data_IF_185663379714
#
_entry.id   IF_185663379714
#
_cell.length_a   1.000
_cell.length_b   1.000
_cell.length_c   1.000
_cell.angle_alpha   90.00
_cell.angle_beta   90.00
_cell.angle_gamma   90.00
#
_symmetry.space_group_name_H-M   'P 1'
#
loop_
_entity.id
_entity.type
_entity.pdbx_description
1 polymer ?
#
# COMPACT_ATOMS: atom_id res chain seq x y z
N UNK A 1 -2.19 12.36 16.00
CA UNK A 1 -2.30 11.89 14.52
C UNK A 1 -1.25 11.07 13.93
N UNK A 2 -0.93 9.88 13.66
CA UNK A 2 -0.05 9.42 12.74
C UNK A 2 -0.66 9.52 11.14
N UNK A 3 0.35 8.91 9.86
CA UNK A 3 0.40 8.54 9.15
C UNK A 3 0.04 7.28 8.88
N UNK A 4 -0.88 6.56 8.49
CA UNK A 4 -1.59 5.13 7.85
C UNK A 4 -0.17 4.46 7.57
N UNK A 5 0.24 3.37 8.68
CA UNK A 5 1.07 2.69 8.23
C UNK A 5 0.54 1.59 7.85
N UNK A 6 -0.68 1.14 7.14
CA UNK A 6 -0.95 0.25 6.34
C UNK A 6 -0.67 0.29 4.58
N UNK A 7 -0.92 -0.57 3.86
CA UNK A 7 -0.87 -0.72 2.48
C UNK A 7 -1.78 0.32 1.62
N UNK A 8 -2.56 0.47 2.51
CA UNK A 8 -3.29 1.26 1.44
C UNK A 8 -2.87 3.24 1.07
N UNK A 9 -3.07 3.13 -0.55
CA UNK A 9 -2.64 4.04 -1.22
C UNK A 9 -4.02 4.88 -1.63
N UNK A 10 -3.77 6.17 -1.71
CA UNK A 10 -5.24 6.51 -2.17
C UNK A 10 -5.08 8.18 -2.94
N UNK A 11 -5.66 8.62 -3.73
CA UNK A 11 -5.53 9.34 -4.81
C UNK A 11 -5.14 10.78 -3.94
N UNK A 12 -3.94 11.09 -5.04
CA UNK A 12 -3.64 12.39 -4.63
C UNK A 12 -4.06 13.68 -4.69
N UNK A 13 -4.00 14.78 -4.22
CA UNK A 13 -5.30 15.93 -4.19
C UNK A 13 -4.49 16.75 -5.49
N UNK A 14 -3.07 16.84 -5.89
CA UNK A 14 -2.11 17.47 -6.08
C UNK A 14 -2.23 16.89 -7.35
N UNK A 15 -1.51 15.44 -7.66
CA UNK A 15 -1.06 14.91 -8.71
C UNK A 15 -1.97 14.03 -9.50
N UNK A 16 -2.94 13.71 -8.49
CA UNK A 16 -4.18 12.02 -8.93
C UNK A 16 -3.40 10.95 -9.18
N UNK A 17 -2.24 10.95 -8.67
CA UNK A 17 -1.90 9.16 -8.52
C UNK A 17 -2.26 8.71 -7.12
N UNK A 18 -2.45 7.26 -7.22
CA UNK A 18 -2.57 6.34 -6.12
C UNK A 18 -1.35 6.15 -5.52
N UNK A 19 -1.21 7.54 -4.63
CA UNK A 19 0.17 7.31 -4.05
C UNK A 19 0.29 8.80 -2.71
N UNK A 20 -1.42 8.47 -2.22
CA UNK A 20 -1.57 9.27 -1.44
C UNK A 20 -1.30 8.49 0.25
N UNK A 21 -0.76 8.78 1.14
CA UNK A 21 -0.93 8.50 2.36
C UNK A 21 -1.69 9.57 3.33
N UNK A 22 -3.20 9.29 3.82
CA UNK A 22 -3.62 9.81 4.54
C UNK A 22 -3.34 9.54 6.53
N UNK A 23 -3.40 10.98 6.74
CA UNK A 23 -3.10 10.54 8.51
C UNK A 23 -4.66 9.93 9.31
N UNK A 24 -4.26 9.37 9.83
CA UNK A 24 -5.13 8.42 10.87
C UNK A 24 -5.56 8.83 11.93
N UNK A 25 -6.18 9.11 13.12
CA UNK A 25 -6.42 9.08 14.72
C UNK A 25 -6.16 7.58 15.12
N UNK A 26 -4.99 7.76 15.42
CA UNK A 26 -4.78 6.82 16.31
C UNK A 26 -5.64 6.04 17.55
N UNK A 27 -6.44 6.52 17.82
CA UNK A 27 -7.33 5.90 19.08
C UNK A 27 -8.48 5.55 18.43
N UNK A 28 -8.85 6.35 17.40
CA UNK A 28 -10.34 6.15 16.76
C UNK A 28 -10.25 5.26 15.29
N UNK A 29 -8.47 5.03 15.00
CA UNK A 29 -8.87 4.18 13.99
C UNK A 29 -9.32 4.71 12.17
N UNK A 30 -9.87 6.74 12.53
CA UNK A 30 -10.39 6.91 11.60
C UNK A 30 -9.29 8.30 10.77
N UNK A 31 -9.22 7.74 9.19
CA UNK A 31 -9.03 9.09 8.92
C UNK A 31 -9.53 10.37 8.69
N UNK A 32 -8.05 11.52 9.11
CA UNK A 32 -8.76 12.92 9.12
C UNK A 32 -9.24 13.42 7.54
N UNK A 33 -9.93 14.53 7.17
CA UNK A 33 -10.55 14.71 6.11
C UNK A 33 -9.58 14.51 4.88
N UNK A 34 -10.00 14.85 3.72
CA UNK A 34 -9.33 13.81 2.32
C UNK A 34 -8.03 14.84 2.29
N UNK A 35 -7.53 15.90 2.62
CA UNK A 35 -6.48 16.88 2.32
C UNK A 35 -5.66 16.45 3.32
N UNK A 36 -5.61 15.90 4.28
CA UNK A 36 -4.28 15.60 5.38
C UNK A 36 -3.84 14.11 5.06
N UNK A 37 -2.48 14.64 4.98
CA UNK A 37 -1.37 13.02 4.43
C UNK A 37 -0.40 13.62 3.51
N UNK A 38 0.38 12.80 3.20
CA UNK A 38 1.66 12.99 2.15
C UNK A 38 1.72 12.01 1.17
N UNK A 39 1.68 12.57 -0.02
CA UNK A 39 2.12 11.80 -1.47
C UNK A 39 3.51 11.58 -1.06
N UNK A 40 3.68 9.83 -1.65
CA UNK A 40 4.90 9.09 -1.32
C UNK A 40 5.81 9.53 -2.66
N UNK A 41 5.18 10.01 -3.54
CA UNK A 41 6.20 10.87 -4.72
C UNK A 41 6.79 12.55 -4.00
N UNK A 42 7.63 12.65 -2.94
CA UNK A 42 7.87 13.76 -2.14
C UNK A 42 9.07 14.28 -3.62
N UNK A 43 10.01 13.50 -3.83
CA UNK A 43 10.49 14.79 -5.31
C UNK A 43 10.11 14.91 -6.53
N UNK A 44 8.76 14.22 -6.80
CA UNK A 44 8.29 14.75 -8.02
C UNK A 44 6.71 15.50 -7.80
N UNK A 45 6.37 15.34 -6.87
CA UNK A 45 4.51 15.84 -6.19
C UNK A 45 5.04 16.86 -5.04
N UNK A 46 6.07 16.69 -4.11
CA UNK A 46 5.89 17.43 -2.51
C UNK A 46 4.67 17.45 -1.83
N UNK A 47 3.23 16.98 -2.13
CA UNK A 47 2.19 17.04 -1.36
C UNK A 47 2.19 17.11 -0.51
N UNK A 48 1.80 17.10 0.93
CA UNK A 48 2.61 16.97 1.85
C UNK A 48 1.17 18.16 3.15
N UNK A 49 0.29 17.92 3.58
CA UNK A 49 -0.73 18.44 4.59
C UNK A 49 -0.66 18.26 5.88
N UNK A 50 0.15 18.14 6.96
CA UNK A 50 0.35 17.92 8.33
C UNK A 50 -0.98 18.26 9.35
N UNK A 51 -1.30 17.52 9.87
CA UNK A 51 -2.47 17.50 10.40
C UNK A 51 -2.60 19.06 11.50
N UNK A 52 -3.55 19.95 11.63
CA UNK A 52 -3.46 21.26 12.59
C UNK A 52 -3.01 20.50 14.32
N UNK A 53 -1.80 21.47 14.22
CA UNK A 53 -1.35 21.43 15.90
C UNK A 53 -2.13 21.49 16.73
N UNK A 54 -3.23 20.82 17.06
CA UNK A 54 -4.39 21.83 17.82
C UNK A 54 -4.53 20.26 19.10
N UNK A 55 -5.60 20.84 20.25
CA UNK A 55 -5.90 20.51 21.49
C UNK A 55 -6.87 19.87 21.00
N UNK A 56 -7.34 18.55 21.49
CA UNK A 56 -7.89 17.88 21.08
C UNK A 56 -9.16 17.97 22.36
N UNK A 57 -10.23 17.92 22.05
CA UNK A 57 -11.50 17.98 23.14
C UNK A 57 -12.55 17.88 22.96
N UNK A 58 -13.51 17.53 24.37
CA UNK A 58 -14.36 16.95 24.39
C UNK A 58 -15.10 17.17 24.76
N UNK A 59 -16.88 17.11 24.40
CA UNK A 59 -18.28 17.39 24.60
C UNK A 59 -18.81 17.32 25.68
N UNK A 60 -18.95 18.09 27.13
CA UNK A 60 -19.05 17.38 28.19
C UNK A 60 -20.35 18.51 28.40
N UNK A 61 -21.41 17.41 29.23
CA UNK A 61 -22.73 18.29 29.64
C UNK A 61 -22.89 18.36 31.03
N UNK A 62 -22.78 19.82 31.46
CA UNK A 62 -22.47 20.02 32.72
C UNK A 62 -24.05 20.80 33.53
N UNK A 63 -24.15 20.64 34.89
CA UNK A 63 -25.69 21.02 35.41
C UNK A 63 -25.29 22.27 35.72
N UNK A 64 -24.08 22.53 36.05
CA UNK A 64 -23.67 24.42 36.61
C UNK A 64 -22.35 24.86 36.14
N UNK A 65 -21.89 25.28 35.97
CA UNK A 65 -20.32 25.94 36.03
C UNK A 65 -20.45 27.30 36.16
N UNK A 66 -19.17 27.86 37.51
CA UNK A 66 -19.23 28.66 37.82
C UNK A 66 -17.68 29.03 38.38
N UNK A 67 -17.32 30.43 37.90
CA UNK A 67 -15.93 31.11 38.18
C UNK A 67 -15.45 31.43 39.63
N UNK A 68 -14.57 30.83 39.95
CA UNK A 68 -13.97 30.40 41.24
C UNK A 68 -12.88 31.70 41.39
N UNK A 69 -12.36 31.72 40.04
CA UNK A 69 -11.11 32.92 40.38
C UNK A 69 -10.83 32.70 38.67
N UNK A 70 -10.08 34.07 38.36
CA UNK A 70 -9.75 34.85 36.79
C UNK A 70 -9.14 33.24 36.11
N UNK A 71 -8.20 32.50 36.76
CA UNK A 71 -7.85 31.54 36.51
C UNK A 71 -8.55 30.06 36.00
N UNK A 72 -9.34 29.63 36.97
CA UNK A 72 -10.53 28.46 37.33
C UNK A 72 -11.80 28.93 37.26
N UNK A 73 -12.90 27.74 37.13
CA UNK A 73 -13.92 27.31 37.16
C UNK A 73 -14.90 26.40 37.53
N UNK A 74 -15.38 25.94 38.81
CA UNK A 74 -16.30 24.83 39.36
C UNK A 74 -17.45 24.33 38.45
N UNK A 75 -16.91 23.40 37.58
CA UNK A 75 -18.00 22.60 37.05
C UNK A 75 -18.50 21.55 37.74
N UNK A 76 -19.88 21.31 37.82
CA UNK A 76 -20.80 19.93 38.38
C UNK A 76 -21.19 19.21 36.83
N UNK A 77 -20.64 17.93 36.42
CA UNK A 77 -21.37 17.55 35.57
C UNK A 77 -22.84 16.56 36.01
N UNK A 78 -23.20 16.42 34.06
CA UNK A 78 -24.38 15.66 34.33
C UNK A 78 -24.52 14.42 35.62
N UNK A 79 -23.39 13.70 35.91
CA UNK A 79 -23.36 12.74 37.27
C UNK A 79 -23.25 13.16 38.13
N UNK A 80 -23.06 14.73 38.46
CA UNK A 80 -23.09 14.95 39.42
C UNK A 80 -21.37 15.12 40.05
N UNK A 81 -20.32 14.73 39.12
CA UNK A 81 -19.01 14.68 39.06
C UNK A 81 -18.64 16.43 39.69
N UNK A 82 -17.86 16.85 40.58
CA UNK A 82 -17.55 18.08 41.07
C UNK A 82 -16.25 18.13 40.50
N UNK A 83 -16.12 19.13 39.48
CA UNK A 83 -14.63 19.27 39.27
C UNK A 83 -13.90 21.02 39.01
N UNK A 84 -12.70 21.01 39.21
CA UNK A 84 -12.48 22.24 39.78
C UNK A 84 -11.51 22.43 37.80
N UNK A 85 -11.37 22.97 37.31
CA UNK A 85 -11.37 23.51 35.78
C UNK A 85 -10.17 24.49 35.37
N UNK A 86 -9.33 24.71 34.92
CA UNK A 86 -8.62 26.03 34.47
C UNK A 86 -9.02 26.08 33.25
N UNK A 87 -9.60 27.46 33.14
CA UNK A 87 -10.11 28.27 32.29
C UNK A 87 -9.21 27.80 30.79
N UNK A 88 -8.45 27.97 31.33
CA UNK A 88 -6.98 27.23 29.91
C UNK A 88 -7.70 25.91 29.05
N UNK A 89 -8.57 24.95 29.86
CA UNK A 89 -8.63 23.41 29.75
C UNK A 89 -10.19 23.12 29.19
N UNK A 90 -10.82 24.86 29.59
CA UNK A 90 -11.93 24.66 28.15
C UNK A 90 -12.31 25.83 27.37
N UNK A 91 -12.39 24.96 25.51
CA UNK A 91 -12.25 25.52 24.76
C UNK A 91 -13.45 26.32 23.96
N UNK A 92 -14.61 26.28 24.55
CA UNK A 92 -15.44 26.34 23.93
C UNK A 92 -16.41 26.20 24.93
N UNK A 93 -17.87 27.18 25.12
CA UNK A 93 -18.83 26.74 26.19
C UNK A 93 -20.43 27.46 25.29
N UNK A 94 -21.31 26.70 25.61
CA UNK A 94 -22.44 26.94 25.19
C UNK A 94 -23.60 26.74 26.49
N UNK A 95 -24.55 27.17 26.76
CA UNK A 95 -25.54 27.33 27.46
C UNK A 95 -24.94 25.45 28.60
N UNK A 96 -25.05 24.26 28.37
CA UNK A 96 -25.38 23.66 28.96
C UNK A 96 -24.25 22.19 28.66
N UNK A 97 -23.38 22.89 27.73
CA UNK A 97 -22.23 22.20 27.23
C UNK A 97 -20.84 22.75 26.96
N UNK A 98 -19.86 22.02 27.59
CA UNK A 98 -18.42 22.78 27.06
C UNK A 98 -17.55 21.78 26.62
N UNK A 99 -16.41 21.97 25.85
CA UNK A 99 -15.82 21.43 25.19
C UNK A 99 -13.97 21.46 26.07
N UNK A 100 -13.92 20.50 26.61
CA UNK A 100 -13.02 20.36 27.65
C UNK A 100 -11.42 19.73 27.27
N UNK A 101 -10.25 19.78 27.39
CA UNK A 101 -9.03 19.53 26.73
C UNK A 101 -8.87 17.76 27.19
N UNK A 102 -8.58 16.62 25.82
CA UNK A 102 -8.40 15.72 26.55
C UNK A 102 -7.44 15.28 27.54
N UNK A 103 -6.36 16.52 27.45
CA UNK A 103 -4.96 16.27 28.72
C UNK A 103 -6.00 16.47 30.11
N UNK A 104 -6.67 17.52 29.75
CA UNK A 104 -7.27 17.84 31.49
C UNK A 104 -8.16 16.36 31.94
N UNK A 105 -9.23 15.78 31.18
CA UNK A 105 -10.18 14.94 31.00
C UNK A 105 -9.50 13.56 31.53
N UNK A 106 -8.38 13.33 30.82
CA UNK A 106 -7.41 12.24 31.44
C UNK A 106 -7.25 11.96 32.67
N UNK A 107 -6.61 13.08 33.34
CA UNK A 107 -6.58 13.07 34.80
C UNK A 107 -7.72 13.92 36.02
N UNK A 108 -9.02 13.58 35.21
CA UNK A 108 -10.11 14.18 35.86
C UNK A 108 -11.13 12.58 36.30
N UNK A 109 -12.24 12.79 37.10
CA UNK A 109 -13.38 11.67 36.76
C UNK A 109 -14.64 12.02 36.19
N UNK A 110 -14.54 12.96 35.11
CA UNK A 110 -15.15 13.03 34.35
C UNK A 110 -15.50 12.31 33.67
N UNK A 111 -16.67 11.49 32.85
CA UNK A 111 -16.87 10.56 32.02
C UNK A 111 -16.92 11.16 30.59
N UNK A 112 -16.28 10.87 29.69
CA UNK A 112 -16.05 11.42 28.33
C UNK A 112 -15.35 10.43 27.45
N UNK A 113 -15.62 9.49 27.35
CA UNK A 113 -14.51 8.58 26.05
C UNK A 113 -15.79 8.27 25.36
N UNK A 114 -17.07 8.71 25.47
CA UNK A 114 -18.49 8.61 24.14
C UNK A 114 -18.81 9.71 23.42
N UNK A 115 -18.44 10.85 23.81
CA UNK A 115 -18.86 12.46 23.70
C UNK A 115 -18.30 12.43 22.25
N UNK A 116 -18.80 13.63 21.98
CA UNK A 116 -18.33 14.52 20.59
C UNK A 116 -17.01 14.94 21.14
N UNK A 117 -15.85 14.89 19.91
CA UNK A 117 -14.66 15.34 19.94
C UNK A 117 -14.76 15.97 18.83
N UNK A 118 -14.12 17.35 19.12
CA UNK A 118 -13.40 18.38 18.75
C UNK A 118 -12.51 18.77 18.18
N UNK A 119 -11.33 19.22 17.52
CA UNK A 119 -10.30 20.03 17.49
C UNK A 119 -10.02 21.42 17.16
N UNK A 120 -9.24 22.25 18.39
CA UNK A 120 -8.85 23.42 18.37
C UNK A 120 -7.81 23.36 17.91
N UNK A 121 -7.60 24.57 16.93
CA UNK A 121 -6.22 25.17 16.52
C UNK A 121 -5.63 26.24 17.96
N UNK A 122 -4.14 25.93 17.70
CA UNK A 122 -3.63 26.90 18.61
C UNK A 122 -3.61 28.19 18.18
N UNK A 123 -3.77 28.47 17.25
CA UNK A 123 -3.48 29.80 16.12
C UNK A 123 -4.64 30.61 15.60
N UNK A 124 -5.36 29.77 15.24
CA UNK A 124 -7.04 30.52 15.08
C UNK A 124 -8.19 29.57 15.14
N UNK A 125 -9.02 29.83 15.31
CA UNK A 125 -10.19 28.80 16.32
C UNK A 125 -10.83 28.80 14.93
N UNK A 126 -10.43 28.36 13.77
CA UNK A 126 -10.57 27.21 12.85
C UNK A 126 -11.19 25.73 13.34
N UNK A 127 -12.26 25.38 13.93
CA UNK A 127 -12.71 24.56 14.55
C UNK A 127 -12.50 23.25 12.84
N UNK A 128 -12.21 21.94 13.46
CA UNK A 128 -12.11 21.26 12.35
C UNK A 128 -13.80 20.16 12.46
N UNK A 129 -14.70 20.74 11.72
CA UNK A 129 -15.88 20.31 12.00
C UNK A 129 -15.95 18.94 11.22
N UNK A 130 -16.15 17.50 11.75
CA UNK A 130 -16.47 16.62 11.47
C UNK A 130 -15.29 15.68 10.63
N UNK A 131 -15.13 14.97 11.33
CA UNK A 131 -14.40 13.72 10.71
C UNK A 131 -15.51 12.92 9.57
N UNK A 132 -15.73 13.43 8.73
CA UNK A 132 -16.27 12.49 7.97
C UNK A 132 -15.34 11.19 7.52
N UNK A 133 -16.61 10.00 8.02
CA UNK A 133 -15.90 8.99 7.39
C UNK A 133 -15.76 9.40 5.64
N UNK A 134 -14.03 8.70 5.26
CA UNK A 134 -13.68 8.91 4.18
C UNK A 134 -14.16 8.07 3.99
N UNK A 135 -15.61 7.98 2.30
CA UNK A 135 -16.28 6.72 1.87
C UNK A 135 -15.04 6.46 1.33
N UNK A 136 -14.74 4.54 1.67
CA UNK A 136 -13.34 3.97 0.88
C UNK A 136 -13.52 3.98 -0.15
N UNK A 137 -12.62 4.32 -1.03
CA UNK A 137 -12.37 4.70 -2.16
C UNK A 137 -12.86 3.05 -3.06
N UNK A 138 -13.79 3.61 -3.95
CA UNK A 138 -14.88 2.30 -4.51
C UNK A 138 -13.71 1.58 -5.27
N UNK A 139 -13.22 0.07 -4.77
CA UNK A 139 -12.32 -0.91 -5.46
C UNK A 139 -11.96 -0.52 -7.18
N UNK A 140 -11.52 0.47 -7.01
CA UNK A 140 -10.79 -0.05 -8.82
C UNK A 140 -10.11 -1.06 -9.44
N UNK A 141 -11.43 -1.42 -10.73
CA UNK A 141 -11.17 -2.41 -11.15
C UNK A 141 -9.58 -2.90 -11.70
N UNK A 142 -9.12 -4.34 -11.02
CA UNK A 142 -7.87 -4.81 -11.29
C UNK A 142 -8.08 -4.66 -13.20
N UNK A 143 -6.79 -3.92 -13.80
CA UNK A 143 -6.44 -4.11 -15.19
C UNK A 143 -5.43 -5.28 -15.43
N UNK A 144 -5.92 -5.78 -16.89
CA UNK A 144 -5.12 -6.81 -16.99
C UNK A 144 -4.43 -6.46 -18.64
N UNK A 145 -3.22 -7.09 -19.14
CA UNK A 145 -2.78 -7.19 -20.19
C UNK A 145 -3.43 -7.95 -20.98
N UNK A 146 -3.81 -7.69 -22.21
CA UNK A 146 -4.26 -8.84 -23.65
C UNK A 146 -3.50 -10.34 -23.24
N UNK A 147 -3.97 -11.10 -24.09
CA UNK A 147 -3.42 -12.04 -24.33
C UNK A 147 -2.40 -11.67 -25.59
N UNK A 148 -3.15 -10.76 -26.40
CA UNK A 148 -2.77 -10.72 -27.92
C UNK A 148 -1.57 -9.77 -27.79
N UNK A 149 -1.43 -8.93 -26.78
CA UNK A 149 0.55 -8.56 -25.93
C UNK A 149 0.99 -8.99 -26.08
N UNK A 150 1.32 -10.31 -25.15
CA UNK A 150 1.65 -11.23 -24.63
C UNK A 150 1.63 -12.15 -25.50
N UNK A 151 1.41 -12.13 -26.56
CA UNK A 151 1.81 -13.65 -27.98
C UNK A 151 2.24 -12.75 -28.99
N UNK A 152 2.11 -11.57 -29.03
CA UNK A 152 3.22 -10.54 -29.62
C UNK A 152 4.31 -10.40 -29.52
N UNK A 153 4.70 -10.26 -27.86
CA UNK A 153 5.85 -10.44 -27.62
C UNK A 153 7.03 -11.81 -27.29
N UNK A 154 5.88 -12.72 -27.17
CA UNK A 154 6.72 -14.08 -26.94
C UNK A 154 6.92 -14.08 -28.63
N UNK A 155 6.35 -14.07 -29.39
CA UNK A 155 6.54 -14.14 -30.93
C UNK A 155 7.89 -13.45 -31.22
N UNK A 156 7.96 -12.17 -30.98
CA UNK A 156 9.06 -10.99 -31.63
C UNK A 156 10.45 -11.63 -30.20
N UNK A 157 10.01 -12.70 -28.91
CA UNK A 157 11.16 -13.28 -28.75
C UNK A 157 11.54 -14.54 -29.53
N UNK A 158 10.35 -15.26 -29.78
CA UNK A 158 10.72 -16.92 -30.30
C UNK A 158 11.75 -16.39 -31.87
N UNK A 159 11.38 -15.22 -32.25
CA UNK A 159 12.51 -14.82 -33.41
C UNK A 159 13.69 -14.93 -33.08
N UNK A 160 13.88 -14.24 -31.74
CA UNK A 160 15.11 -14.53 -30.98
C UNK A 160 15.78 -15.41 -30.00
N UNK A 161 15.23 -16.75 -29.88
CA UNK A 161 15.59 -17.44 -29.18
C UNK A 161 16.35 -17.94 -27.75
N UNK A 162 16.21 -16.95 -26.99
CA UNK A 162 17.31 -17.68 -25.74
C UNK A 162 18.28 -16.15 -25.73
N UNK A 163 18.39 -15.49 -25.80
CA UNK A 163 18.80 -13.96 -26.10
C UNK A 163 18.45 -13.14 -24.72
N UNK A 164 17.69 -13.61 -23.78
CA UNK A 164 17.77 -12.95 -22.26
C UNK A 164 18.89 -13.72 -21.70
N UNK A 165 19.65 -12.68 -20.74
CA UNK A 165 20.83 -13.27 -19.91
C UNK A 165 20.21 -13.77 -18.31
N UNK A 166 19.20 -14.39 -18.28
CA UNK A 166 18.73 -15.18 -17.42
C UNK A 166 18.69 -16.51 -17.93
N UNK A 167 18.33 -16.77 -19.38
CA UNK A 167 18.04 -17.67 -19.85
C UNK A 167 19.71 -18.31 -20.32
N UNK A 168 20.23 -17.20 -21.02
CA UNK A 168 21.81 -17.27 -21.14
C UNK A 168 22.36 -18.14 -20.25
N UNK A 169 21.81 -17.64 -18.77
CA UNK A 169 22.90 -17.71 -17.22
C UNK A 169 22.25 -19.49 -17.14
N UNK A 170 21.31 -19.80 -17.31
CA UNK A 170 20.35 -20.95 -17.06
C UNK A 170 21.06 -21.84 -17.70
N UNK A 171 20.92 -21.68 -19.38
CA UNK A 171 21.79 -23.00 -20.18
C UNK A 171 23.26 -23.18 -19.61
N UNK A 172 24.14 -21.94 -19.25
CA UNK A 172 25.35 -22.52 -18.42
C UNK A 172 25.28 -23.68 -17.29
N UNK A 173 24.25 -23.79 -17.06
CA UNK A 173 24.57 -24.20 -15.97
C UNK A 173 23.52 -25.74 -15.19
N UNK A 174 22.31 -25.59 -16.77
CA UNK A 174 21.57 -27.05 -16.80
C UNK A 174 21.33 -27.18 -18.25
N UNK A 175 20.67 -28.46 -18.75
CA UNK A 175 20.57 -28.73 -20.05
C UNK A 175 19.50 -28.15 -20.60
N UNK A 176 19.58 -28.55 -21.75
CA UNK A 176 18.85 -27.40 -22.53
C UNK A 176 17.11 -27.85 -22.79
N UNK A 177 17.10 -29.04 -22.11
CA UNK A 177 15.76 -29.42 -21.96
C UNK A 177 14.85 -28.71 -20.96
N UNK A 178 15.76 -29.41 -19.50
CA UNK A 178 15.49 -28.66 -18.10
C UNK A 178 15.34 -27.03 -18.88
N UNK A 179 16.03 -26.34 -19.17
CA UNK A 179 15.62 -24.51 -19.28
C UNK A 179 14.77 -24.74 -20.24
N UNK A 180 14.32 -25.32 -21.61
CA UNK A 180 13.32 -24.97 -22.69
C UNK A 180 11.87 -25.32 -21.56
N UNK A 181 12.07 -26.69 -20.57
CA UNK A 181 10.90 -26.83 -19.89
C UNK A 181 10.48 -25.73 -19.09
N UNK A 182 11.17 -25.12 -18.25
CA UNK A 182 10.88 -24.37 -17.43
C UNK A 182 10.70 -22.47 -18.35
N UNK A 183 11.55 -23.00 -19.19
CA UNK A 183 10.75 -21.66 -19.84
C UNK A 183 9.68 -21.53 -20.66
N UNK A 184 9.45 -22.79 -21.08
CA UNK A 184 7.55 -23.23 -21.52
C UNK A 184 6.74 -22.97 -20.04
N UNK A 185 6.76 -23.28 -19.07
CA UNK A 185 5.97 -23.43 -18.15
C UNK A 185 5.78 -22.27 -17.36
N UNK A 186 6.54 -21.51 -17.72
CA UNK A 186 6.78 -19.90 -16.83
C UNK A 186 6.45 -19.40 -18.07
N UNK A 187 6.09 -18.80 -18.85
CA UNK A 187 6.21 -17.98 -20.21
C UNK A 187 7.51 -17.15 -20.21
N UNK A 188 8.19 -17.92 -19.96
CA UNK A 188 10.03 -16.90 -19.31
C UNK A 188 10.12 -16.17 -21.07
N UNK A 189 9.96 -14.46 -21.35
CA UNK A 189 10.25 -13.79 -22.07
C UNK A 189 10.90 -13.14 -22.20
N UNK A 190 11.98 -13.04 -23.13
CA UNK A 190 13.04 -12.13 -23.34
C UNK A 190 12.59 -10.60 -23.70
N UNK A 191 13.67 -9.56 -23.71
CA UNK A 191 12.87 -8.26 -24.13
C UNK A 191 14.14 -7.41 -24.30
N UNK A 192 14.28 -6.60 -25.07
CA UNK A 192 15.14 -5.35 -25.75
C UNK A 192 14.42 -4.16 -25.66
N UNK A 193 13.05 -4.26 -25.25
CA UNK A 193 12.40 -2.87 -25.07
C UNK A 193 12.73 -1.57 -24.04
N UNK A 194 13.07 -2.50 -22.94
CA UNK A 194 13.26 -1.20 -21.97
C UNK A 194 15.49 -1.37 -21.72
N UNK A 195 15.45 -2.62 -21.59
CA UNK A 195 16.76 -2.84 -21.28
C UNK A 195 17.24 -4.28 -22.07
N UNK A 196 17.96 -4.19 -23.16
CA UNK A 196 18.74 -5.07 -23.59
C UNK A 196 19.00 -6.76 -23.29
N UNK A 197 18.22 -7.47 -23.54
CA UNK A 197 18.17 -9.07 -23.33
C UNK A 197 17.72 -9.36 -21.08
N UNK A 198 16.71 -8.21 -21.53
CA UNK A 198 16.23 -8.17 -20.18
C UNK A 198 14.87 -9.16 -20.42
N UNK A 199 14.76 -9.61 -18.79
CA UNK A 199 13.39 -10.73 -18.73
C UNK A 199 12.22 -10.37 -18.63
N UNK A 200 10.97 -10.69 -19.03
CA UNK A 200 9.82 -10.47 -18.60
C UNK A 200 9.08 -11.84 -17.60
N UNK A 201 8.82 -11.70 -16.64
CA UNK A 201 8.55 -12.90 -15.53
C UNK A 201 6.92 -12.34 -15.01
N UNK A 202 6.19 -13.17 -16.12
CA UNK A 202 4.54 -13.14 -16.19
C UNK A 202 3.95 -13.00 -15.19
N UNK A 203 2.87 -12.24 -14.81
CA UNK A 203 2.09 -12.80 -13.50
C UNK A 203 0.88 -13.15 -14.24
N UNK A 204 0.68 -14.37 -14.29
CA UNK A 204 -1.05 -14.90 -14.99
C UNK A 204 -1.40 -15.68 -13.57
N UNK A 205 -2.97 -15.68 -13.90
CA UNK A 205 -3.78 -16.12 -12.86
C UNK A 205 -4.08 -17.51 -13.09
N UNK A 206 -5.04 -18.18 -12.61
CA UNK A 206 -5.41 -19.18 -12.91
C UNK A 206 -6.82 -19.74 -13.74
N UNK A 207 -7.22 -18.33 -14.37
CA UNK A 207 -8.30 -17.73 -15.16
C UNK A 207 -7.08 -17.61 -16.18
N UNK A 208 -6.23 -17.82 -16.34
CA UNK A 208 -5.21 -17.09 -17.51
C UNK A 208 -5.29 -15.56 -17.94
N UNK A 209 -5.66 -14.86 -16.81
CA UNK A 209 -5.46 -13.51 -16.90
C UNK A 209 -4.42 -12.93 -16.43
N UNK A 210 -3.73 -11.97 -17.21
CA UNK A 210 -2.03 -11.38 -17.51
C UNK A 210 -2.62 -10.17 -16.05
N UNK A 211 -1.99 -10.16 -14.97
CA UNK A 211 -1.82 -9.21 -14.33
C UNK A 211 -0.97 -8.41 -14.26
N UNK A 212 0.34 -9.02 -14.66
CA UNK A 212 1.40 -8.18 -15.04
C UNK A 212 2.86 -8.56 -15.85
N UNK A 213 3.64 -7.74 -16.25
CA UNK A 213 4.62 -7.97 -16.32
C UNK A 213 6.04 -7.88 -16.08
N UNK A 214 6.50 -8.25 -15.08
CA UNK A 214 7.84 -7.69 -14.53
C UNK A 214 9.36 -7.69 -15.18
N UNK A 215 9.96 -6.82 -15.69
CA UNK A 215 11.28 -6.75 -16.54
C UNK A 215 12.15 -6.52 -15.50
N UNK A 216 12.79 -6.96 -15.47
CA UNK A 216 14.25 -7.35 -14.60
C UNK A 216 15.56 -8.00 -15.71
N UNK A 217 16.18 -7.37 -15.49
CA UNK A 217 17.95 -7.58 -16.25
C UNK A 217 18.85 -8.17 -15.21
N UNK A 218 19.23 -9.31 -15.55
CA UNK A 218 20.77 -10.02 -14.81
C UNK A 218 21.63 -9.89 -15.94
N UNK A 219 23.48 -10.37 -14.87
CA UNK A 219 23.97 -10.90 -15.23
C UNK A 219 24.00 -11.92 -16.15
N UNK A 220 24.26 -11.88 -17.31
CA UNK A 220 23.90 -13.10 -17.85
C UNK A 220 25.74 -14.53 -17.62
N UNK A 221 26.53 -13.84 -17.06
CA UNK A 221 27.58 -14.75 -16.50
C UNK A 221 27.65 -15.08 -14.99
N UNK A 222 26.77 -14.47 -13.78
CA UNK A 222 26.54 -15.01 -12.64
C UNK A 222 25.54 -15.36 -12.28
N UNK A 223 24.51 -14.52 -13.12
CA UNK A 223 22.66 -15.25 -12.80
C UNK A 223 22.35 -14.24 -11.82
N UNK A 224 23.00 -12.88 -11.31
CA UNK A 224 23.08 -11.82 -10.33
C UNK A 224 22.31 -10.94 -11.07
N UNK A 225 21.06 -10.30 -10.26
CA UNK A 225 20.31 -9.33 -10.56
C UNK A 225 21.12 -8.14 -10.96
N UNK A 226 21.35 -7.21 -11.81
CA UNK A 226 22.05 -5.87 -12.03
C UNK A 226 21.22 -4.68 -11.10
N UNK A 227 22.24 -4.29 -10.19
CA UNK A 227 21.42 -3.37 -9.25
C UNK A 227 21.91 -1.85 -9.17
N UNK A 228 23.25 -1.75 -10.01
CA UNK A 228 23.86 -0.50 -9.91
C UNK A 228 23.65 -0.11 -11.85
N UNK A 229 24.36 1.34 -11.62
CA UNK A 229 23.86 2.46 -10.82
C UNK A 229 22.22 2.54 -10.37
N UNK A 230 21.53 1.89 -10.44
CA UNK A 230 20.16 1.40 -10.05
C UNK A 230 19.72 -0.05 -10.32
N UNK A 231 18.70 -0.19 -9.52
CA UNK A 231 17.58 -1.50 -9.85
C UNK A 231 16.97 -1.66 -11.17
N UNK A 232 17.54 -1.98 -11.55
CA UNK A 232 16.77 -2.82 -12.92
C UNK A 232 15.56 -3.66 -13.14
N UNK A 233 14.89 -2.93 -12.35
CA UNK A 233 13.17 -3.67 -12.45
C UNK A 233 12.10 -2.34 -13.05
N UNK A 234 11.63 -2.96 -13.97
CA UNK A 234 10.51 -2.16 -14.22
C UNK A 234 9.28 -2.99 -14.57
N UNK A 235 7.95 -2.35 -14.47
CA UNK A 235 6.63 -2.98 -15.07
C UNK A 235 6.43 -2.77 -16.42
N UNK A 236 5.81 -3.51 -16.86
CA UNK A 236 5.14 -3.90 -18.43
C UNK A 236 4.37 -2.63 -18.74
N UNK A 237 3.77 -2.45 -17.93
CA UNK A 237 2.58 -1.22 -17.92
C UNK A 237 3.58 0.21 -18.41
N UNK A 238 4.07 0.45 -17.20
CA UNK A 238 5.23 1.98 -17.41
C UNK A 238 6.09 1.78 -18.40
N UNK A 239 6.61 0.55 -19.24
CA UNK A 239 7.20 0.71 -20.40
C UNK A 239 6.57 1.16 -21.52
N UNK A 240 5.46 0.25 -21.96
CA UNK A 240 4.46 0.56 -22.94
C UNK A 240 3.87 1.93 -22.87
N UNK A 241 3.81 2.28 -21.71
CA UNK A 241 2.79 4.09 -21.47
C UNK A 241 1.64 3.42 -21.47
N UNK A 242 1.25 2.53 -21.00
CA UNK A 242 -0.06 1.93 -21.11
C UNK A 242 -1.35 3.02 -19.83
N UNK A 243 -2.42 3.39 -20.59
CA UNK A 243 -2.36 4.72 -19.59
C UNK A 243 -3.47 4.02 -18.77
N UNK A 244 -3.68 4.76 -17.04
CA UNK A 244 -4.81 4.62 -16.36
C UNK A 244 -4.84 2.71 -15.56
N UNK A 245 -3.48 1.65 -15.89
CA UNK A 245 -3.00 0.81 -15.76
C UNK A 245 -3.36 0.39 -14.10
N UNK A 246 -4.25 0.00 -13.48
CA UNK A 246 -4.56 -0.27 -11.92
C UNK A 246 -3.72 -2.14 -11.85
N UNK A 247 -2.63 -1.89 -11.44
CA UNK A 247 -1.94 -2.77 -11.36
C UNK A 247 -2.08 -3.48 -10.10
N UNK A 248 -3.04 -5.15 -10.61
CA UNK A 248 -3.10 -5.87 -9.58
C UNK A 248 -2.62 -7.28 -9.39
N UNK A 249 -1.57 -7.35 -8.77
CA UNK A 249 -0.02 -8.50 -8.66
C UNK A 249 -1.10 -9.74 -8.66
N UNK A 250 -0.48 -10.62 -8.57
CA UNK A 250 -0.80 -12.39 -8.60
C UNK A 250 0.75 -12.90 -8.22
N UNK A 251 0.26 -14.20 -8.02
CA UNK A 251 1.91 -15.07 -7.46
C UNK A 251 2.46 -15.12 -9.01
N UNK A 252 3.78 -15.11 -9.20
CA UNK A 252 4.32 -15.72 -9.82
C UNK A 252 4.39 -17.43 -10.22
N UNK A 253 3.44 -17.59 -11.55
CA UNK A 253 3.84 -18.99 -11.52
C UNK A 253 2.16 -20.00 -11.47
N UNK A 254 1.39 -18.95 -10.66
CA UNK A 254 -0.11 -19.28 -10.13
C UNK A 254 -0.97 -20.37 -11.40
N UNK A 255 -0.51 -19.57 -12.62
CA UNK A 255 -1.63 -20.56 -13.42
C UNK A 255 -1.40 -21.91 -13.66
N UNK A 256 0.39 -22.42 -13.01
CA UNK A 256 0.76 -23.90 -12.90
C UNK A 256 -0.30 -24.03 -12.31
N UNK A 257 -0.96 -24.09 -11.20
CA UNK A 257 -1.69 -24.83 -10.24
C UNK A 257 -3.05 -25.83 -11.28
N UNK A 258 -3.59 -24.62 -12.33
CA UNK A 258 -4.49 -24.96 -13.07
C UNK A 258 -4.27 -26.51 -13.82
N UNK A 259 -2.55 -26.26 -14.18
CA UNK A 259 -2.56 -27.46 -15.08
C UNK A 259 -2.03 -28.77 -14.16
N UNK A 260 -2.12 -28.70 -13.06
CA UNK A 260 -1.50 -29.78 -11.95
C UNK A 260 -1.87 -29.94 -11.06
N UNK A 261 -2.94 -30.32 -10.02
CA UNK A 261 -3.53 -30.12 -8.94
C UNK A 261 -3.09 -31.27 -7.87
N UNK A 262 -2.35 -32.27 -8.77
CA UNK A 262 -1.79 -33.31 -7.65
C UNK A 262 -0.36 -32.92 -6.85
N UNK A 263 -0.05 -31.94 -7.42
CA UNK A 263 1.30 -31.44 -6.96
C UNK A 263 1.48 -30.75 -5.63
N UNK A 264 2.43 -30.38 -4.77
CA UNK A 264 1.91 -29.74 -3.77
C UNK A 264 2.51 -28.47 -4.22
N UNK A 265 2.27 -27.51 -3.14
CA UNK A 265 2.68 -25.87 -3.91
C UNK A 265 3.97 -25.29 -2.77
N UNK A 266 5.24 -24.78 -3.61
CA UNK A 266 6.11 -24.24 -2.71
C UNK A 266 6.26 -22.63 -3.08
N UNK A 267 6.55 -22.07 -2.12
CA UNK A 267 6.46 -20.55 -2.27
C UNK A 267 7.57 -20.06 -2.20
N UNK A 268 8.28 -18.83 -2.74
CA UNK A 268 9.57 -18.69 -2.35
C UNK A 268 9.60 -16.66 -2.57
N UNK A 269 10.55 -16.20 -2.72
CA UNK A 269 10.38 -14.65 -2.58
C UNK A 269 10.81 -14.34 -4.21
N UNK A 270 11.39 -15.08 -4.88
CA UNK A 270 12.21 -14.13 -6.23
C UNK A 270 11.42 -15.40 -7.32
N UNK A 271 11.21 -14.67 -8.36
CA UNK A 271 10.61 -15.21 -9.27
C UNK A 271 11.76 -16.37 -10.18
N UNK A 272 13.19 -15.96 -10.67
CA UNK A 272 14.81 -16.56 -10.75
C UNK A 272 14.46 -17.54 -9.79
N UNK A 273 14.55 -17.83 -8.36
CA UNK A 273 13.99 -18.98 -7.29
C UNK A 273 13.29 -20.17 -7.84
N UNK A 274 12.11 -19.50 -8.29
CA UNK A 274 10.85 -20.20 -8.57
C UNK A 274 11.15 -21.31 -9.56
N UNK A 275 11.77 -20.46 -10.35
CA UNK A 275 12.37 -21.35 -11.94
C UNK A 275 13.50 -22.39 -11.58
N UNK A 276 14.54 -22.02 -10.96
CA UNK A 276 15.49 -22.73 -10.65
C UNK A 276 15.33 -24.11 -9.78
N UNK A 277 14.68 -23.63 -8.92
CA UNK A 277 13.66 -25.02 -7.64
C UNK A 277 13.05 -25.70 -8.75
N UNK A 278 12.00 -25.06 -9.66
CA UNK A 278 11.20 -26.16 -10.57
C UNK A 278 12.19 -27.36 -11.43
N UNK A 279 13.36 -26.40 -11.52
CA UNK A 279 14.48 -27.78 -12.41
C UNK A 279 14.98 -28.70 -11.23
N UNK A 280 15.21 -28.32 -10.38
CA UNK A 280 16.03 -29.03 -9.53
C UNK A 280 14.84 -29.86 -8.41
N UNK A 281 13.64 -29.42 -8.30
CA UNK A 281 12.43 -29.93 -7.45
C UNK A 281 11.16 -30.11 -7.85
N UNK A 282 11.21 -30.70 -9.69
CA UNK A 282 10.38 -30.83 -10.55
C UNK A 282 8.51 -31.35 -9.77
N UNK A 283 8.89 -32.11 -8.70
CA UNK A 283 7.47 -32.76 -7.60
C UNK A 283 6.33 -31.60 -7.21
N UNK A 284 7.25 -30.37 -6.91
CA UNK A 284 6.49 -29.31 -6.58
C UNK A 284 5.96 -28.11 -7.50
N UNK A 285 4.57 -27.21 -7.50
CA UNK A 285 4.94 -26.20 -8.40
C UNK A 285 5.36 -25.05 -7.64
N UNK A 286 6.07 -24.61 -7.76
CA UNK A 286 7.23 -23.36 -7.42
C UNK A 286 6.55 -22.23 -7.78
N UNK A 287 5.73 -21.03 -6.51
CA UNK A 287 5.50 -20.24 -7.14
C UNK A 287 6.30 -18.75 -6.11
N UNK A 288 6.22 -17.67 -6.91
CA UNK A 288 6.84 -16.65 -6.91
C UNK A 288 6.32 -15.09 -5.67
N UNK A 289 6.49 -14.55 -4.93
CA UNK A 289 5.59 -13.17 -4.52
C UNK A 289 6.47 -12.50 -5.31
N UNK A 290 7.34 -12.03 -5.52
CA UNK A 290 8.12 -10.76 -5.99
C UNK A 290 8.86 -9.76 -5.48
N UNK A 291 8.12 -10.46 -4.27
CA UNK A 291 9.58 -9.63 -2.87
C UNK A 291 8.98 -10.08 -1.51
N UNK A 292 9.30 -9.65 -0.50
CA UNK A 292 8.99 -10.36 0.73
C UNK A 292 7.98 -9.38 1.52
N UNK A 293 7.81 -8.18 1.04
CA UNK A 293 6.42 -7.36 1.52
C UNK A 293 5.34 -7.88 1.07
N UNK A 294 5.07 -9.04 0.07
CA UNK A 294 3.78 -9.28 -1.11
C UNK A 294 3.22 -10.74 -0.39
N UNK A 295 4.38 -10.98 0.51
CA UNK A 295 3.78 -12.52 1.43
C UNK A 295 2.59 -11.90 2.39
N UNK A 296 1.37 -11.40 1.89
CA UNK A 296 0.15 -11.34 2.37
C UNK A 296 -0.91 -12.44 2.17
N UNK A 297 -1.68 -12.60 3.11
CA UNK A 297 -2.87 -13.03 3.20
C UNK A 297 -3.88 -13.04 1.41
N UNK A 298 -3.64 -11.98 1.05
CA UNK A 298 -4.86 -11.72 0.00
C UNK A 298 -4.22 -11.75 -1.68
N UNK A 299 -2.44 -12.76 -1.33
CA UNK A 299 -2.27 -12.78 -3.01
C UNK A 299 -1.94 -14.68 -2.60
N UNK A 300 -2.11 -15.12 -1.35
CA UNK A 300 -2.84 -16.99 -1.03
C UNK A 300 -3.56 -17.06 -0.88
#
# INVERSE_FOLDING_TARGET
FSLDKSSKKFICPNCNKKTFVYYVDAEQGKYLTTDYGRCDREQNCGYHKAPPKGKKAYLIDFLTIKKISDKACKLVDVNGVISIIPNSQILEQKESKCFITEWYLKNSNIIYQNNEIKYFNSDNIEVINEIKAIKEPQPVKPSFHSLQLQDKIITDYESQKFDDNLTSFLLENFTFDEVQTVTQNYYLTGTNHYWNNATIFWQIDENEKIHAGKIMLYNKLTGKRIKEPYNHINWLHNTIKEPDFNLNQCLFGLHLIAEDYSKDIAIVESEKTAIIMSIFLPQYIWLATGSKSNFKKQLL
#
